data_IF_045666141698
#
_entry.id   IF_045666141698
#
_cell.length_a   1.000
_cell.length_b   1.000
_cell.length_c   1.000
_cell.angle_alpha   90.00
_cell.angle_beta   90.00
_cell.angle_gamma   90.00
#
_symmetry.space_group_name_H-M   'P 1'
#
loop_
_entity.id
_entity.type
_entity.pdbx_description
1 polymer ?
#
# COMPACT_ATOMS: atom_id res chain seq x y z
N UNK A 1 -23.50 -9.09 -3.02
CA UNK A 1 -22.08 -9.10 -2.95
C UNK A 1 -22.00 -7.66 -4.07
N UNK A 2 -21.45 -6.85 -2.69
CA UNK A 2 -21.30 -5.43 -3.77
C UNK A 2 -20.10 -5.96 -3.71
N UNK A 3 -19.29 -6.03 -5.21
CA UNK A 3 -18.35 -6.56 -6.09
C UNK A 3 -17.49 -4.80 -6.20
N UNK A 4 -16.56 -4.25 -5.15
CA UNK A 4 -15.89 -3.23 -4.77
C UNK A 4 -15.58 -2.25 -6.30
N UNK A 5 -16.13 -0.79 -6.32
CA UNK A 5 -15.97 -0.25 -7.78
C UNK A 5 -14.08 -0.03 -8.35
N UNK A 6 -13.00 -0.24 -7.21
CA UNK A 6 -11.89 -0.92 -7.82
C UNK A 6 -11.17 -1.71 -8.98
N UNK A 7 -12.38 -2.84 -9.16
CA UNK A 7 -12.33 -3.75 -9.87
C UNK A 7 -12.86 -3.27 -11.35
N UNK A 8 -13.21 -2.34 -11.24
CA UNK A 8 -14.30 -1.58 -13.14
C UNK A 8 -13.22 -1.24 -13.39
N UNK A 9 -12.11 -0.65 -12.80
CA UNK A 9 -10.64 0.14 -13.24
C UNK A 9 -10.26 -0.80 -14.76
N UNK A 10 -10.03 -1.97 -13.69
CA UNK A 10 -9.11 -2.79 -14.25
C UNK A 10 -10.01 -3.86 -15.68
N UNK A 11 -10.91 -3.55 -16.20
CA UNK A 11 -11.80 -4.24 -16.68
C UNK A 11 -12.37 -2.93 -17.98
N UNK A 12 -12.37 -1.94 -17.59
CA UNK A 12 -12.92 -0.46 -19.01
C UNK A 12 -12.95 -1.25 -19.85
N UNK A 13 -11.42 -2.06 -20.38
CA UNK A 13 -11.17 -2.00 -21.86
C UNK A 13 -11.52 -3.30 -22.23
N UNK A 14 -12.26 -3.98 -21.58
CA UNK A 14 -13.10 -5.44 -21.56
C UNK A 14 -14.47 -5.32 -21.44
N UNK A 15 -15.02 -4.48 -21.56
CA UNK A 15 -16.20 -4.06 -21.67
C UNK A 15 -16.98 -3.20 -22.48
N UNK A 16 -17.79 -3.57 -23.67
CA UNK A 16 -18.72 -2.96 -24.40
C UNK A 16 -19.21 -1.50 -23.95
N UNK A 17 -19.75 -1.14 -22.93
CA UNK A 17 -20.37 -0.29 -22.65
C UNK A 17 -20.02 -0.33 -20.96
N UNK A 18 -20.31 1.54 -20.65
CA UNK A 18 -19.83 1.47 -19.14
C UNK A 18 -21.39 2.69 -18.95
N UNK A 19 -21.63 2.45 -18.06
CA UNK A 19 -22.69 2.91 -17.19
C UNK A 19 -22.27 3.69 -15.88
N UNK A 20 -22.48 5.50 -16.13
CA UNK A 20 -21.68 6.08 -14.87
C UNK A 20 -22.70 6.34 -13.81
N UNK A 21 -22.94 6.07 -12.85
CA UNK A 21 -24.42 6.81 -11.79
C UNK A 21 -23.54 7.19 -10.33
N UNK A 22 -24.34 8.86 -10.84
CA UNK A 22 -23.68 9.82 -9.33
C UNK A 22 -25.10 9.99 -8.81
N UNK A 23 -25.01 9.80 -7.51
CA UNK A 23 -25.89 10.20 -6.53
C UNK A 23 -27.55 9.39 -6.81
N UNK A 24 -27.08 8.32 -7.35
CA UNK A 24 -28.69 7.23 -7.62
C UNK A 24 -29.25 7.75 -9.13
N UNK A 25 -28.52 8.62 -9.73
CA UNK A 25 -28.92 8.53 -11.65
C UNK A 25 -27.73 8.36 -12.01
N UNK A 26 -28.31 8.05 -13.36
CA UNK A 26 -27.54 8.30 -14.37
C UNK A 26 -27.23 9.21 -15.15
N UNK A 27 -25.95 9.43 -15.06
CA UNK A 27 -25.23 10.66 -15.59
C UNK A 27 -24.64 10.24 -16.69
N UNK A 28 -24.12 9.18 -17.44
CA UNK A 28 -23.55 8.79 -18.52
C UNK A 28 -23.66 7.22 -18.55
N UNK A 29 -23.81 7.16 -20.01
CA UNK A 29 -23.89 5.83 -20.79
C UNK A 29 -22.95 5.47 -22.00
N UNK A 30 -21.84 4.76 -22.21
CA UNK A 30 -21.40 5.15 -23.04
C UNK A 30 -20.25 3.76 -23.72
N UNK A 31 -19.83 3.88 -24.74
CA UNK A 31 -18.44 3.24 -24.88
C UNK A 31 -17.02 3.72 -23.89
N UNK A 32 -16.54 2.54 -23.52
CA UNK A 32 -15.26 3.04 -22.95
C UNK A 32 -14.72 4.08 -23.18
N UNK A 33 -13.87 4.49 -24.28
CA UNK A 33 -13.47 6.00 -25.10
C UNK A 33 -14.39 6.67 -24.96
N UNK A 34 -15.93 6.96 -25.09
CA UNK A 34 -16.93 8.06 -24.85
C UNK A 34 -16.45 8.25 -23.23
N UNK A 35 -16.62 7.41 -22.31
CA UNK A 35 -17.09 7.35 -21.28
C UNK A 35 -15.91 8.14 -20.57
N UNK A 36 -14.36 7.66 -20.93
CA UNK A 36 -13.37 7.80 -20.58
C UNK A 36 -13.37 10.00 -20.95
N UNK A 37 -13.86 10.04 -22.44
CA UNK A 37 -13.52 11.23 -22.62
C UNK A 37 -14.99 12.51 -21.75
N UNK A 38 -15.54 11.84 -21.80
CA UNK A 38 -17.16 12.10 -20.54
C UNK A 38 -16.06 12.72 -19.21
N UNK A 39 -15.23 11.49 -18.59
CA UNK A 39 -14.60 12.11 -17.44
C UNK A 39 -13.61 13.06 -17.19
N UNK A 40 -12.39 13.14 -18.78
CA UNK A 40 -11.78 14.27 -18.59
C UNK A 40 -12.75 15.64 -18.50
N UNK A 41 -13.67 15.79 -19.84
CA UNK A 41 -14.69 17.13 -19.64
C UNK A 41 -15.63 17.67 -18.80
N UNK A 42 -15.88 16.30 -17.35
CA UNK A 42 -16.28 16.60 -16.58
C UNK A 42 -15.27 16.52 -15.00
N UNK A 43 -14.28 16.63 -15.16
CA UNK A 43 -12.88 16.70 -14.12
C UNK A 43 -13.56 15.53 -13.65
N UNK A 44 -13.52 14.24 -13.78
CA UNK A 44 -13.68 13.30 -13.30
C UNK A 44 -12.44 12.06 -13.08
N UNK A 45 -11.31 12.65 -13.97
CA UNK A 45 -10.25 12.33 -14.25
C UNK A 45 -9.89 11.14 -13.10
N UNK A 46 -10.33 11.10 -11.58
CA UNK A 46 -10.26 10.17 -10.94
C UNK A 46 -10.84 8.66 -11.31
N UNK A 47 -11.69 8.60 -12.34
CA UNK A 47 -12.07 7.15 -12.64
C UNK A 47 -11.17 7.04 -14.05
N UNK A 48 -10.53 7.42 -14.46
CA UNK A 48 -9.55 7.16 -15.49
C UNK A 48 -8.60 5.94 -15.13
N UNK A 49 -8.09 4.99 -15.98
CA UNK A 49 -6.67 4.22 -15.91
C UNK A 49 -5.86 5.20 -16.01
N UNK A 50 -4.86 4.58 -15.35
CA UNK A 50 -3.63 5.53 -15.48
C UNK A 50 -2.93 6.11 -16.56
N UNK A 51 -3.01 4.94 -17.56
CA UNK A 51 -2.51 5.02 -19.05
C UNK A 51 -3.48 5.88 -19.57
N UNK A 52 -4.95 6.63 -19.43
CA UNK A 52 -5.60 7.66 -19.79
C UNK A 52 -5.11 9.16 -19.50
N UNK A 53 -5.27 8.83 -17.70
CA UNK A 53 -4.28 9.85 -17.54
C UNK A 53 -3.34 10.24 -17.97
N UNK A 54 -2.15 9.67 -17.81
CA UNK A 54 -0.98 10.06 -18.51
C UNK A 54 -1.10 11.02 -19.90
N UNK A 55 -2.32 10.91 -21.03
CA UNK A 55 -2.44 11.21 -21.81
C UNK A 55 -3.60 12.47 -21.96
N UNK A 56 -4.31 12.40 -21.34
CA UNK A 56 -5.29 12.91 -20.69
C UNK A 56 -5.48 14.52 -21.99
N UNK A 57 -3.57 15.30 -21.51
CA UNK A 57 -3.23 16.73 -22.14
C UNK A 57 -2.38 16.30 -22.98
N UNK A 58 -2.40 15.32 -24.09
CA UNK A 58 -1.41 15.01 -24.88
C UNK A 58 -2.15 14.70 -26.07
N UNK A 59 -3.67 13.75 -25.79
CA UNK A 59 -4.64 13.56 -27.07
C UNK A 59 -6.30 13.30 -26.77
N UNK A 60 -6.82 13.36 -27.08
CA UNK A 60 -8.17 13.37 -27.59
C UNK A 60 -8.37 11.78 -27.35
N UNK A 61 -7.96 10.70 -27.98
CA UNK A 61 -8.35 9.32 -27.96
C UNK A 61 -7.18 8.82 -26.93
N UNK A 62 -8.12 8.87 -25.84
CA UNK A 62 -7.03 8.40 -24.49
C UNK A 62 -6.87 6.64 -24.58
N UNK A 63 -5.79 6.51 -24.73
CA UNK A 63 -5.60 4.85 -24.54
C UNK A 63 -6.16 4.48 -23.03
N UNK A 64 -7.05 3.31 -23.42
CA UNK A 64 -7.25 2.69 -22.13
C UNK A 64 -6.62 1.65 -21.33
N UNK A 65 -5.67 1.42 -21.97
CA UNK A 65 -4.50 0.24 -21.41
C UNK A 65 -3.08 0.38 -21.93
N UNK A 66 -2.20 -0.41 -21.42
CA UNK A 66 -0.97 -0.27 -21.74
C UNK A 66 -0.09 -0.65 -22.75
N UNK A 67 -1.12 -1.22 -23.69
CA UNK A 67 -0.76 -1.61 -25.19
C UNK A 67 -1.24 -0.71 -25.58
N UNK A 68 -2.05 -0.16 -25.82
CA UNK A 68 -2.56 1.73 -26.28
C UNK A 68 -1.66 2.31 -26.14
N UNK A 69 -1.50 2.79 -24.78
CA UNK A 69 -0.10 3.75 -24.41
C UNK A 69 0.77 3.68 -25.22
N UNK A 70 1.44 2.19 -25.07
CA UNK A 70 2.85 2.19 -25.69
C UNK A 70 2.41 2.57 -27.27
N UNK A 71 1.76 1.61 -27.94
CA UNK A 71 1.30 2.33 -29.74
C UNK A 71 1.52 3.69 -29.69
N UNK A 72 0.86 4.09 -28.72
CA UNK A 72 0.41 5.98 -29.10
C UNK A 72 2.43 6.42 -28.89
N UNK A 73 2.91 5.75 -27.47
CA UNK A 73 4.19 6.35 -27.67
C UNK A 73 5.53 6.33 -28.62
N UNK A 74 5.13 4.73 -29.27
CA UNK A 74 5.29 4.66 -30.63
C UNK A 74 5.08 5.87 -31.70
N UNK A 75 3.98 5.61 -32.12
CA UNK A 75 3.48 6.66 -32.97
C UNK A 75 4.10 8.52 -32.47
N UNK A 76 4.07 8.41 -31.45
CA UNK A 76 5.19 10.34 -30.72
C UNK A 76 6.20 10.13 -30.90
N UNK A 77 7.11 9.10 -31.74
CA UNK A 77 8.34 9.08 -31.57
C UNK A 77 8.88 8.86 -30.44
N UNK A 78 8.20 8.36 -29.22
CA UNK A 78 9.13 8.14 -27.82
C UNK A 78 9.01 6.58 -28.44
N UNK A 79 10.85 6.48 -28.74
CA UNK A 79 11.36 4.94 -28.73
C UNK A 79 11.91 4.79 -27.96
N UNK A 80 12.53 5.45 -26.82
CA UNK A 80 13.37 4.98 -25.72
C UNK A 80 12.96 5.37 -24.55
N UNK A 81 12.32 4.83 -23.49
CA UNK A 81 12.40 5.14 -22.66
C UNK A 81 13.49 4.86 -21.76
N UNK A 82 14.50 5.66 -20.68
CA UNK A 82 15.29 5.42 -20.13
C UNK A 82 15.16 4.59 -18.90
N UNK A 83 15.64 3.12 -19.57
CA UNK A 83 16.07 2.45 -18.71
C UNK A 83 16.85 2.90 -17.56
N UNK A 84 16.06 3.58 -16.18
CA UNK A 84 17.23 4.07 -15.34
C UNK A 84 16.90 3.04 -14.73
N UNK A 85 18.48 2.30 -14.80
CA UNK A 85 19.31 1.35 -14.16
C UNK A 85 18.98 2.53 -12.93
N UNK A 86 18.39 2.00 -11.69
CA UNK A 86 18.00 2.40 -10.65
C UNK A 86 19.62 1.78 -9.85
N UNK A 87 21.10 2.56 -9.84
CA UNK A 87 22.21 2.13 -9.55
C UNK A 87 21.70 2.61 -8.11
N UNK A 88 21.69 1.70 -7.32
CA UNK A 88 22.10 1.72 -5.96
C UNK A 88 22.95 2.29 -5.44
N UNK A 89 23.25 3.57 -5.56
CA UNK A 89 24.06 4.84 -5.54
C UNK A 89 23.73 4.46 -3.92
N UNK A 90 25.10 3.34 -3.04
CA UNK A 90 25.35 3.64 -2.13
C UNK A 90 25.58 4.68 -1.26
N UNK A 91 24.01 5.28 -1.07
CA UNK A 91 24.18 6.18 -0.27
C UNK A 91 24.46 5.73 1.22
N UNK A 92 25.52 6.18 2.00
CA UNK A 92 25.57 5.09 2.81
C UNK A 92 24.92 5.60 4.37
N UNK A 93 23.31 5.70 4.08
CA UNK A 93 22.37 6.05 5.14
C UNK A 93 22.09 4.89 6.19
N UNK A 94 22.04 4.86 7.15
CA UNK A 94 22.08 3.52 7.72
C UNK A 94 20.28 3.39 7.57
N UNK A 95 20.29 1.85 7.67
CA UNK A 95 18.97 0.89 7.17
C UNK A 95 18.29 1.49 8.71
N UNK A 96 16.62 1.54 8.25
CA UNK A 96 15.75 1.66 9.40
C UNK A 96 15.15 0.45 9.96
N UNK A 97 15.09 -0.72 9.12
CA UNK A 97 14.80 -1.60 8.89
C UNK A 97 15.72 -2.57 8.11
N UNK A 98 16.33 -3.37 8.61
CA UNK A 98 17.43 -4.76 7.74
C UNK A 98 16.75 -6.54 8.28
N UNK A 99 16.64 -6.74 7.05
CA UNK A 99 16.70 -8.49 7.02
C UNK A 99 17.64 -9.15 6.42
N UNK A 100 18.26 -9.92 7.38
CA UNK A 100 19.41 -10.56 6.56
C UNK A 100 19.27 -12.33 6.85
N UNK A 101 19.37 -12.83 5.34
CA UNK A 101 19.94 -14.42 5.22
C UNK A 101 18.39 -14.77 5.80
N UNK A 102 17.40 -14.51 6.31
CA UNK A 102 16.25 -14.92 6.82
C UNK A 102 15.32 -16.12 6.03
N UNK A 103 15.37 -17.30 6.87
CA UNK A 103 14.84 -18.51 6.26
C UNK A 103 13.38 -18.73 7.64
N UNK A 104 12.43 -19.13 7.07
CA UNK A 104 11.53 -19.32 7.64
C UNK A 104 10.64 -20.59 6.89
N UNK A 105 10.14 -21.30 7.98
CA UNK A 105 9.08 -22.93 7.60
C UNK A 105 7.96 -22.73 8.72
N UNK A 106 6.75 -22.68 8.40
CA UNK A 106 5.91 -23.22 10.10
C UNK A 106 6.10 -24.65 10.55
N UNK A 107 6.30 -25.51 9.94
CA UNK A 107 6.67 -26.97 10.77
C UNK A 107 7.99 -27.19 10.01
N UNK A 108 8.19 -27.78 11.11
CA UNK A 108 10.24 -28.76 10.83
C UNK A 108 10.25 -29.23 9.17
N UNK A 109 9.23 -29.88 8.76
CA UNK A 109 9.17 -31.09 7.75
C UNK A 109 8.45 -30.14 6.47
N UNK A 110 7.96 -28.78 6.78
CA UNK A 110 7.27 -28.32 5.65
C UNK A 110 8.50 -27.81 4.80
N UNK A 111 7.98 -26.92 3.81
CA UNK A 111 8.75 -25.95 2.94
C UNK A 111 9.24 -24.94 3.01
N UNK A 112 10.33 -24.41 2.95
CA UNK A 112 11.05 -23.08 3.29
C UNK A 112 9.58 -22.06 2.44
N UNK A 113 9.43 -21.06 3.28
CA UNK A 113 8.58 -19.89 2.53
C UNK A 113 9.49 -19.15 2.27
N UNK A 114 10.26 -19.00 3.23
CA UNK A 114 11.48 -17.55 3.44
C UNK A 114 13.02 -18.48 2.98
N UNK A 115 13.77 -18.39 2.15
CA UNK A 115 14.84 -18.69 1.63
C UNK A 115 16.46 -17.57 1.11
N UNK A 116 17.03 -17.64 2.49
CA UNK A 116 17.82 -16.69 2.62
C UNK A 116 17.27 -14.99 1.72
N UNK A 117 16.69 -14.77 2.45
CA UNK A 117 15.76 -13.58 2.37
C UNK A 117 16.40 -12.48 2.50
N UNK A 118 17.18 -11.62 1.93
CA UNK A 118 17.53 -9.96 2.57
C UNK A 118 16.41 -8.86 2.05
N UNK A 119 16.20 -7.44 2.85
CA UNK A 119 15.51 -6.68 2.55
C UNK A 119 16.39 -5.37 3.08
N UNK A 120 16.51 -4.48 3.40
CA UNK A 120 16.85 -3.38 3.45
C UNK A 120 16.24 -2.05 2.72
N UNK A 121 15.74 -1.51 4.15
CA UNK A 121 14.50 0.12 3.63
C UNK A 121 15.43 1.02 4.76
N UNK A 122 15.73 1.97 4.14
CA UNK A 122 16.37 3.30 4.39
C UNK A 122 15.50 4.22 5.65
N UNK A 123 16.16 4.69 6.32
CA UNK A 123 15.22 5.48 7.18
C UNK A 123 14.58 6.94 6.16
N UNK A 124 13.04 6.87 6.76
CA UNK A 124 12.18 8.10 5.90
C UNK A 124 12.07 7.18 4.64
N UNK A 125 12.18 6.23 4.18
CA UNK A 125 11.68 5.42 2.95
C UNK A 125 10.55 5.06 2.82
N UNK A 126 10.08 4.94 1.83
CA UNK A 126 8.45 4.18 1.26
C UNK A 126 8.84 3.11 0.32
N UNK A 127 8.89 2.01 1.06
CA UNK A 127 9.47 0.58 0.38
C UNK A 127 8.33 0.09 0.08
N UNK A 128 8.45 -0.27 -1.56
CA UNK A 128 6.74 -1.06 -2.22
C UNK A 128 7.58 -2.56 -2.33
N UNK A 129 7.14 -3.67 -1.44
CA UNK A 129 7.41 -4.88 -1.62
C UNK A 129 6.28 -5.81 -2.79
N UNK A 130 6.74 -5.60 -3.55
CA UNK A 130 5.87 -6.34 -4.87
C UNK A 130 6.25 -8.09 -4.82
N UNK A 131 5.17 -8.66 -5.15
CA UNK A 131 5.25 -10.13 -5.58
C UNK A 131 3.55 -10.63 -5.76
N UNK A 132 3.46 -11.71 -6.22
CA UNK A 132 2.67 -12.74 -6.29
C UNK A 132 1.81 -13.16 -5.33
N UNK A 133 0.72 -13.75 -5.19
CA UNK A 133 0.33 -14.11 -3.78
C UNK A 133 0.79 -15.35 -3.80
N UNK A 134 1.31 -16.05 -2.10
CA UNK A 134 2.26 -17.00 -2.02
C UNK A 134 3.64 -16.92 -2.04
N UNK A 135 3.91 -15.92 -2.57
CA UNK A 135 5.29 -15.40 -2.76
C UNK A 135 5.91 -15.02 -1.09
N UNK A 136 5.85 -14.90 0.07
CA UNK A 136 6.32 -15.34 1.20
C UNK A 136 6.13 -13.68 1.89
N UNK A 137 5.13 -12.88 1.55
CA UNK A 137 5.17 -11.62 1.98
C UNK A 137 4.72 -11.29 3.21
N UNK A 138 3.64 -12.02 3.11
CA UNK A 138 3.09 -11.93 4.61
C UNK A 138 3.78 -12.84 5.49
N UNK A 139 4.35 -13.72 5.39
CA UNK A 139 5.18 -14.53 6.02
C UNK A 139 6.27 -13.64 6.90
N UNK A 140 6.91 -13.19 5.38
CA UNK A 140 8.02 -11.72 6.13
C UNK A 140 7.52 -10.75 6.72
N UNK A 141 6.31 -10.36 6.68
CA UNK A 141 5.95 -9.66 7.60
C UNK A 141 5.76 -9.64 8.81
N UNK A 142 5.26 -10.98 9.32
CA UNK A 142 5.09 -11.86 10.37
C UNK A 142 6.28 -12.34 10.74
N UNK A 143 7.53 -12.41 10.67
CA UNK A 143 8.44 -12.18 10.67
C UNK A 143 9.49 -10.93 11.07
N UNK A 144 8.99 -9.64 10.45
CA UNK A 144 9.52 -8.24 10.59
C UNK A 144 8.84 -8.07 11.79
N UNK A 145 7.68 -8.06 12.29
CA UNK A 145 6.56 -7.71 13.18
C UNK A 145 6.72 -8.63 14.49
N UNK A 146 7.80 -9.66 14.16
CA UNK A 146 8.21 -10.13 15.66
C UNK A 146 6.88 -11.27 15.60
N UNK A 147 6.05 -11.85 15.20
CA UNK A 147 4.81 -12.60 15.23
C UNK A 147 5.35 -14.02 14.72
N UNK A 148 6.24 -14.09 14.00
CA UNK A 148 7.07 -15.59 13.50
C UNK A 148 8.23 -15.36 13.76
N UNK A 149 9.27 -16.41 14.31
CA UNK A 149 10.48 -16.49 14.62
C UNK A 149 11.03 -17.05 13.61
N UNK A 150 12.20 -16.71 12.95
CA UNK A 150 12.81 -17.05 11.68
C UNK A 150 13.51 -18.20 12.09
N UNK A 151 14.06 -19.38 11.70
CA UNK A 151 15.33 -20.05 12.38
C UNK A 151 16.38 -20.12 11.68
N UNK A 152 16.37 -19.40 10.77
CA UNK A 152 17.87 -18.58 10.82
C UNK A 152 17.61 -17.11 10.23
N UNK A 153 19.20 -16.08 10.24
CA UNK A 153 18.97 -15.31 10.12
C UNK A 153 18.54 -14.07 10.84
N UNK A 154 18.55 -12.60 10.75
CA UNK A 154 18.35 -11.67 11.77
C UNK A 154 17.78 -10.70 11.49
N UNK A 155 16.74 -9.81 11.90
CA UNK A 155 16.27 -8.80 11.67
C UNK A 155 16.64 -7.53 12.57
N UNK A 156 16.87 -6.50 12.16
CA UNK A 156 17.34 -5.05 12.96
C UNK A 156 16.36 -4.05 12.60
N UNK A 157 16.28 -3.16 13.67
CA UNK A 157 15.05 -2.16 13.11
C UNK A 157 16.16 -0.83 14.08
N UNK A 158 16.71 0.16 13.25
CA UNK A 158 17.64 1.36 13.31
C UNK A 158 19.09 0.66 14.26
N UNK A 159 19.60 -0.38 13.66
CA UNK A 159 20.77 -1.33 14.12
C UNK A 159 20.10 -2.31 15.16
N UNK A 160 19.53 -1.98 16.03
CA UNK A 160 19.02 -2.71 16.63
C UNK A 160 18.40 -4.14 16.77
N UNK A 161 18.90 -5.46 17.22
CA UNK A 161 18.20 -6.92 16.47
C UNK A 161 17.05 -6.56 17.41
N UNK A 162 15.80 -7.03 16.04
CA UNK A 162 14.50 -7.23 17.03
C UNK A 162 14.36 -8.26 18.26
N UNK A 163 15.06 -8.91 18.22
CA UNK A 163 14.94 -10.14 19.40
C UNK A 163 15.05 -9.11 20.67
N UNK A 164 16.06 -7.71 20.62
CA UNK A 164 16.31 -6.87 21.80
C UNK A 164 15.30 -6.16 22.37
N UNK A 165 13.96 -6.62 21.52
CA UNK A 165 12.44 -5.60 21.90
C UNK A 165 12.18 -6.54 22.60
N UNK A 166 11.60 -6.69 24.17
CA UNK A 166 10.98 -7.60 24.90
C UNK A 166 9.53 -6.99 25.40
N UNK A 167 8.88 -7.69 25.65
CA UNK A 167 7.13 -7.48 26.34
C UNK A 167 6.36 -6.21 25.83
N UNK A 168 6.49 -6.48 24.54
CA UNK A 168 5.78 -5.84 23.34
C UNK A 168 6.35 -4.51 23.27
N UNK A 169 7.88 -4.07 23.63
CA UNK A 169 7.97 -2.48 23.27
C UNK A 169 8.17 -2.21 21.98
N UNK A 170 8.62 -3.57 20.83
CA UNK A 170 8.54 -3.21 19.52
C UNK A 170 7.26 -2.44 18.92
N UNK A 171 6.11 -2.99 19.41
CA UNK A 171 5.06 -2.31 18.90
C UNK A 171 4.67 -0.79 19.52
N UNK A 172 5.31 -0.53 20.90
CA UNK A 172 5.07 0.69 21.79
C UNK A 172 6.15 1.69 21.05
N UNK A 173 7.14 1.19 20.42
CA UNK A 173 8.15 2.05 20.55
C UNK A 173 9.06 2.50 18.98
N UNK A 174 8.60 1.33 18.30
CA UNK A 174 9.51 1.43 17.31
C UNK A 174 8.06 1.11 15.72
N UNK A 175 7.21 0.30 15.33
CA UNK A 175 6.92 -0.45 14.80
C UNK A 175 5.38 -0.70 14.91
N UNK A 176 4.42 0.14 13.74
CA UNK A 176 2.94 -0.19 13.39
C UNK A 176 2.50 -1.30 12.87
N UNK A 177 1.83 -2.22 12.81
CA UNK A 177 1.23 -2.82 11.43
C UNK A 177 -0.06 -2.94 11.62
N UNK A 178 -0.47 -2.54 10.37
CA UNK A 178 -1.53 -2.83 9.65
C UNK A 178 -2.06 -4.30 8.98
N UNK A 179 -2.90 -4.88 9.29
CA UNK A 179 -3.04 -5.94 8.66
C UNK A 179 -4.08 -5.64 7.02
N UNK A 180 -4.12 -6.66 6.70
CA UNK A 180 -4.86 -6.79 5.05
C UNK A 180 -6.31 -6.65 5.66
N UNK A 181 -6.88 -7.32 6.75
CA UNK A 181 -8.42 -7.48 6.92
C UNK A 181 -8.35 -5.81 8.74
N UNK A 182 -8.11 -4.56 8.14
CA UNK A 182 -8.14 -4.09 9.39
C UNK A 182 -9.28 -3.88 10.29
N UNK A 183 -10.63 -4.21 10.66
CA UNK A 183 -11.77 -4.56 11.50
C UNK A 183 -10.93 -4.87 12.38
N UNK A 184 -9.72 -6.29 11.68
CA UNK A 184 -9.80 -7.31 13.26
C UNK A 184 -8.38 -6.50 14.77
N UNK A 185 -8.34 -5.57 13.85
CA UNK A 185 -7.90 -4.51 15.09
C UNK A 185 -8.83 -4.01 15.94
N UNK A 186 -10.01 -3.70 15.73
CA UNK A 186 -11.10 -3.50 16.74
C UNK A 186 -11.56 -4.64 17.53
N UNK A 187 -11.41 -4.47 18.41
CA UNK A 187 -12.78 -5.29 19.61
C UNK A 187 -13.21 -4.88 20.80
N UNK A 188 -14.09 -3.24 20.27
CA UNK A 188 -14.74 -2.34 21.03
C UNK A 188 -15.78 -1.95 20.61
N UNK A 189 -17.32 -1.58 20.89
CA UNK A 189 -18.10 -1.23 20.60
C UNK A 189 -18.03 -0.38 19.70
N UNK A 190 -17.27 0.54 19.97
CA UNK A 190 -17.00 1.80 18.92
C UNK A 190 -15.30 2.09 18.46
N UNK A 191 -15.17 3.01 17.38
CA UNK A 191 -14.40 3.29 17.25
C UNK A 191 -13.44 4.23 18.66
N UNK A 192 -13.95 5.12 18.97
CA UNK A 192 -13.53 5.92 19.97
C UNK A 192 -13.07 4.79 21.09
N UNK A 193 -13.85 4.24 21.52
CA UNK A 193 -13.61 3.25 22.88
C UNK A 193 -12.01 2.72 22.26
N UNK A 194 -12.18 2.18 20.90
CA UNK A 194 -10.84 1.13 20.67
C UNK A 194 -9.50 2.24 20.83
N UNK A 195 -9.99 3.25 20.00
CA UNK A 195 -8.29 5.13 19.84
C UNK A 195 -8.42 4.86 21.13
N UNK A 196 -9.17 5.05 22.36
CA UNK A 196 -8.93 5.52 23.71
C UNK A 196 -7.89 4.53 24.76
N UNK A 197 -8.15 3.43 24.01
CA UNK A 197 -7.13 2.46 24.50
C UNK A 197 -5.43 2.91 24.23
N UNK A 198 -5.06 3.41 23.39
CA UNK A 198 -3.81 3.27 22.52
C UNK A 198 -3.52 5.04 22.42
N UNK A 199 -4.21 6.43 23.29
CA UNK A 199 -3.54 7.15 23.37
C UNK A 199 -5.13 8.09 24.40
N UNK A 200 -4.82 9.13 24.63
CA UNK A 200 -5.64 10.01 25.41
C UNK A 200 -6.29 10.54 24.99
N UNK A 201 -7.35 11.39 25.38
CA UNK A 201 -8.72 11.87 24.76
C UNK A 201 -7.91 12.88 23.65
N UNK A 202 -6.91 13.45 23.85
CA UNK A 202 -6.59 14.85 22.99
C UNK A 202 -5.66 13.94 21.65
N UNK A 203 -4.93 13.49 22.13
CA UNK A 203 -4.51 12.75 20.98
C UNK A 203 -5.51 12.10 19.94
N UNK A 204 -6.36 11.73 20.67
CA UNK A 204 -7.37 10.66 19.81
C UNK A 204 -8.07 11.50 18.92
N UNK A 205 -8.23 12.81 19.52
CA UNK A 205 -9.09 14.45 19.16
C UNK A 205 -8.17 14.53 17.65
N UNK A 206 -7.03 15.31 17.91
CA UNK A 206 -6.06 15.59 17.08
C UNK A 206 -6.04 14.17 16.03
N UNK A 207 -5.42 13.04 15.82
CA UNK A 207 -5.49 12.54 15.38
C UNK A 207 -6.64 11.92 14.62
N UNK A 208 -7.73 11.51 14.66
CA UNK A 208 -9.46 11.54 14.11
C UNK A 208 -9.53 12.92 12.85
N UNK A 209 -9.07 14.14 13.80
CA UNK A 209 -9.18 15.36 12.78
C UNK A 209 -8.69 15.09 11.75
N UNK A 210 -6.72 14.69 11.39
CA UNK A 210 -5.80 14.17 10.77
C UNK A 210 -6.55 13.45 9.42
N UNK A 211 -7.05 12.36 10.20
CA UNK A 211 -7.51 11.09 9.44
C UNK A 211 -8.89 11.53 8.94
N UNK A 212 -9.85 12.54 9.10
CA UNK A 212 -11.24 12.88 8.83
C UNK A 212 -12.38 11.70 9.34
N UNK A 213 -11.90 11.64 10.58
CA UNK A 213 -13.12 10.24 11.15
C UNK A 213 -13.57 11.09 11.95
N UNK A 214 -14.15 11.98 12.40
CA UNK A 214 -14.48 12.41 13.34
C UNK A 214 -16.13 11.87 13.54
N UNK A 215 -16.61 11.94 12.52
CA UNK A 215 -17.78 11.63 12.05
C UNK A 215 -18.14 10.08 12.67
N UNK A 216 -16.93 9.27 12.24
CA UNK A 216 -16.97 7.96 12.79
C UNK A 216 -16.77 7.11 14.18
N UNK A 217 -16.27 8.37 14.78
CA UNK A 217 -15.65 7.67 16.51
C UNK A 217 -16.80 6.90 17.31
N UNK A 218 -18.13 7.17 17.06
CA UNK A 218 -19.06 6.69 17.84
C UNK A 218 -20.08 5.46 16.65
N UNK A 219 -19.47 4.82 15.98
CA UNK A 219 -20.25 3.95 15.11
C UNK A 219 -19.04 2.52 15.84
N UNK A 220 -20.03 1.49 15.54
CA UNK A 220 -19.35 0.13 15.44
C UNK A 220 -18.12 0.22 14.21
N UNK A 221 -17.49 -0.54 14.22
CA UNK A 221 -15.77 -1.11 13.90
C UNK A 221 -16.97 -1.68 12.30
N UNK A 222 -17.60 -2.66 12.70
CA UNK A 222 -17.91 -3.67 11.27
C UNK A 222 -19.64 -2.57 11.09
N UNK A 223 -19.80 -1.50 11.24
CA UNK A 223 -20.94 -0.95 10.36
C UNK A 223 -19.59 0.36 9.80
N UNK A 224 -18.57 -0.01 9.36
CA UNK A 224 -17.75 0.92 8.44
C UNK A 224 -17.65 0.46 7.04
N UNK A 225 -17.60 1.57 6.30
CA UNK A 225 -16.99 1.07 4.93
C UNK A 225 -15.75 0.41 4.87
N UNK A 226 -15.17 -0.58 3.53
CA UNK A 226 -13.16 -0.46 3.70
C UNK A 226 -12.67 0.61 3.78
N UNK A 227 -13.10 1.41 3.06
CA UNK A 227 -12.60 3.03 3.27
C UNK A 227 -12.02 3.83 4.29
N UNK A 228 -13.76 3.71 5.57
CA UNK A 228 -13.69 4.41 6.55
C UNK A 228 -12.81 2.90 7.49
N UNK A 229 -13.01 2.09 7.29
CA UNK A 229 -12.30 0.93 8.28
C UNK A 229 -10.54 1.24 8.79
N UNK A 230 -10.51 1.02 7.12
CA UNK A 230 -9.17 1.74 6.95
C UNK A 230 -8.45 2.70 7.51
N UNK A 231 -9.48 3.99 7.51
CA UNK A 231 -8.76 5.40 8.01
C UNK A 231 -8.55 5.27 9.59
N UNK A 232 -10.07 4.68 10.29
CA UNK A 232 -10.12 4.26 11.46
C UNK A 232 -8.85 3.63 12.06
N UNK A 233 -8.14 2.22 11.05
CA UNK A 233 -7.08 1.33 11.72
C UNK A 233 -5.92 2.32 11.58
N UNK A 234 -5.46 3.47 10.63
CA UNK A 234 -4.74 4.41 10.20
C UNK A 234 -4.07 5.18 11.36
N UNK A 235 -5.74 6.14 11.91
CA UNK A 235 -5.31 6.52 13.35
C UNK A 235 -5.00 5.38 14.59
N UNK A 236 -5.39 4.56 14.59
CA UNK A 236 -5.19 3.38 15.68
C UNK A 236 -3.87 3.71 15.60
N UNK A 237 -3.05 2.97 14.88
CA UNK A 237 -1.46 2.71 14.45
C UNK A 237 -0.73 4.35 14.98
N UNK A 238 -1.07 5.38 14.28
CA UNK A 238 -0.90 6.66 14.56
C UNK A 238 -0.60 6.85 15.97
N UNK A 239 -1.71 6.58 17.08
CA UNK A 239 -1.84 6.90 18.26
C UNK A 239 -0.65 6.36 18.51
N UNK A 240 0.10 5.23 18.56
CA UNK A 240 1.44 4.38 18.87
C UNK A 240 2.78 5.52 18.44
N UNK A 241 3.19 6.43 17.65
CA UNK A 241 4.23 7.43 16.94
C UNK A 241 5.06 6.22 16.93
N UNK A 242 4.98 5.46 15.77
CA UNK A 242 5.49 4.50 15.53
C UNK A 242 6.65 5.16 14.13
N UNK A 243 7.83 4.68 14.59
CA UNK A 243 9.01 5.30 13.10
C UNK A 243 8.88 4.21 12.38
N UNK A 244 8.45 3.28 11.93
CA UNK A 244 7.92 2.30 10.89
C UNK A 244 6.88 1.87 11.01
N UNK A 245 6.04 2.13 9.97
CA UNK A 245 4.85 1.57 9.36
C UNK A 245 5.07 0.55 8.49
N UNK A 246 4.59 -0.63 8.66
CA UNK A 246 4.23 -2.09 7.78
C UNK A 246 2.46 -2.12 7.32
N UNK A 247 2.24 -2.20 6.18
CA UNK A 247 1.06 -1.84 5.44
C UNK A 247 0.85 -3.43 4.98
N UNK A 248 0.04 -4.38 5.11
CA UNK A 248 -0.12 -5.19 4.12
C UNK A 248 -1.69 -5.15 3.40
N UNK A 249 -1.09 -5.17 1.79
CA UNK A 249 -2.40 -4.98 1.19
C UNK A 249 -3.14 -3.77 1.42
N UNK A 250 -3.17 -2.57 1.81
CA UNK A 250 -3.93 -1.57 1.82
C UNK A 250 -4.34 -1.13 1.16
N UNK A 251 -4.29 -0.98 -0.14
CA UNK A 251 -5.27 -0.48 -1.36
C UNK A 251 -6.31 -1.59 -1.42
N UNK A 252 -6.66 -2.30 -1.10
CA UNK A 252 -7.51 -3.45 -1.73
C UNK A 252 -8.92 -3.45 -1.25
N UNK A 253 -9.58 -2.87 -2.38
CA UNK A 253 -11.02 -2.64 -2.33
C UNK A 253 -11.13 -1.39 -2.19
N UNK A 254 -10.27 -0.57 -2.57
CA UNK A 254 -10.54 0.79 -2.36
C UNK A 254 -10.75 1.55 -3.72
N UNK A 255 -11.20 2.20 -4.09
CA UNK A 255 -11.84 3.15 -5.21
C UNK A 255 -10.72 4.42 -5.31
N UNK A 256 -10.35 4.74 -6.58
CA UNK A 256 -8.98 5.59 -6.73
C UNK A 256 -8.98 7.04 -5.84
N UNK A 257 -10.44 7.27 -5.23
CA UNK A 257 -10.33 8.98 -4.51
C UNK A 257 -9.98 8.27 -3.13
N UNK A 258 -10.20 7.31 -2.24
CA UNK A 258 -9.97 6.49 -1.43
C UNK A 258 -8.07 6.28 -1.19
N UNK A 259 -7.74 5.73 -2.34
CA UNK A 259 -6.54 5.48 -3.14
C UNK A 259 -5.58 6.70 -2.56
N UNK A 260 -5.57 7.87 -3.65
CA UNK A 260 -5.26 8.84 -3.27
C UNK A 260 -5.33 9.58 -2.26
N UNK A 261 -6.35 9.72 -1.30
CA UNK A 261 -6.36 10.07 -0.02
C UNK A 261 -5.48 9.18 0.97
N UNK A 262 -4.93 8.26 1.09
CA UNK A 262 -4.33 6.94 1.33
C UNK A 262 -2.79 7.28 1.27
N UNK A 263 -2.67 7.83 -0.36
CA UNK A 263 -1.69 7.98 -0.62
C UNK A 263 -0.65 9.22 0.07
N UNK A 264 -1.56 10.23 -0.26
CA UNK A 264 -1.16 11.56 0.75
C UNK A 264 -0.85 11.73 1.89
N UNK A 265 -1.86 10.57 2.89
CA UNK A 265 -1.20 10.50 4.13
C UNK A 265 -0.06 9.87 3.91
N UNK A 266 0.49 8.73 3.36
CA UNK A 266 1.74 8.04 3.39
C UNK A 266 2.87 9.44 2.92
N UNK A 267 2.65 10.40 2.08
CA UNK A 267 3.99 11.35 2.09
C UNK A 267 3.95 11.98 3.21
N UNK A 268 2.79 12.45 3.81
CA UNK A 268 3.17 13.26 5.07
C UNK A 268 3.87 12.72 6.10
N UNK A 269 3.50 11.10 5.85
CA UNK A 269 4.05 10.62 7.19
C UNK A 269 5.33 10.51 6.72
N UNK A 270 5.60 9.72 5.42
CA UNK A 270 7.12 10.14 4.90
C UNK A 270 7.80 11.72 5.47
N UNK A 271 7.55 12.70 4.93
CA UNK A 271 7.56 14.30 5.20
C UNK A 271 7.88 14.31 6.82
N UNK A 272 6.98 13.47 7.63
CA UNK A 272 8.01 13.67 9.02
C UNK A 272 9.05 12.20 9.26
N UNK A 273 9.40 11.64 8.48
CA UNK A 273 10.25 10.98 8.58
C UNK A 273 10.51 9.70 9.17
N UNK A 274 8.82 9.24 8.70
CA UNK A 274 8.40 7.88 8.97
C UNK A 274 8.90 7.09 7.86
N UNK A 275 9.41 5.85 8.27
CA UNK A 275 10.22 4.60 7.51
C UNK A 275 8.51 3.72 7.39
N UNK A 276 8.21 3.82 6.11
CA UNK A 276 6.89 2.47 5.06
C UNK A 276 7.68 1.69 4.70
N UNK A 277 6.93 0.72 5.04
CA UNK A 277 6.80 -0.96 4.18
C UNK A 277 6.00 -0.82 3.95
N UNK A 278 5.29 -1.08 2.17
CA UNK A 278 4.27 -0.92 1.74
C UNK A 278 4.23 -2.68 0.94
N UNK A 279 3.55 -3.57 1.65
CA UNK A 279 3.37 -4.83 0.91
C UNK A 279 2.01 -4.65 0.03
N UNK A 280 2.18 -4.61 -1.90
CA UNK A 280 0.94 -4.73 -2.27
C UNK A 280 0.93 -5.12 -3.60
N UNK A 281 0.14 -5.56 -4.36
CA UNK A 281 -0.05 -6.04 -6.08
C UNK A 281 -0.33 -4.75 -6.49
N UNK A 282 -0.97 -3.47 -5.86
CA UNK A 282 -1.00 -2.30 -6.41
C UNK A 282 0.11 -1.43 -7.48
N UNK A 283 0.38 -1.88 -8.59
CA UNK A 283 1.56 -1.05 -9.21
C UNK A 283 1.37 0.27 -9.46
N UNK A 284 0.72 0.46 -9.58
CA UNK A 284 0.39 1.81 -10.57
C UNK A 284 0.33 2.80 -8.73
N UNK A 285 0.16 2.19 -7.51
CA UNK A 285 -0.16 2.92 -6.34
C UNK A 285 1.22 2.92 -5.77
N UNK A 286 1.93 1.67 -6.05
CA UNK A 286 3.56 1.55 -5.50
C UNK A 286 4.20 2.09 -6.49
N UNK A 287 4.23 2.31 -7.46
CA UNK A 287 4.54 3.21 -8.06
C UNK A 287 4.94 4.81 -8.16
N UNK A 288 3.86 5.22 -7.47
CA UNK A 288 3.33 6.58 -7.10
C UNK A 288 3.76 7.32 -6.02
N UNK A 289 3.73 6.18 -4.73
CA UNK A 289 4.10 6.53 -3.76
C UNK A 289 5.42 5.96 -2.87
N UNK A 290 5.55 5.17 -3.51
CA UNK A 290 7.13 4.82 -3.18
C UNK A 290 8.57 5.14 -3.60
N UNK A 291 9.23 5.07 -2.96
CA UNK A 291 10.99 5.83 -3.35
C UNK A 291 11.09 4.71 -4.17
N UNK A 292 11.14 3.28 -3.77
CA UNK A 292 11.93 2.29 -4.46
C UNK A 292 10.33 1.11 -4.01
N UNK A 293 10.84 0.04 -5.27
CA UNK A 293 10.09 -1.05 -4.76
C UNK A 293 10.79 -2.06 -5.54
N UNK A 294 10.73 -3.50 -5.23
CA UNK A 294 11.44 -4.56 -5.56
C UNK A 294 10.52 -6.14 -4.87
N UNK A 295 10.62 -7.13 -5.35
CA UNK A 295 10.27 -8.69 -4.89
C UNK A 295 10.85 -8.58 -3.65
N UNK A 296 10.21 -9.53 -2.97
CA UNK A 296 11.02 -10.83 -2.07
C UNK A 296 12.32 -11.21 -2.91
N UNK A 297 13.75 -10.89 -2.36
CA UNK A 297 14.49 -11.11 -3.40
C UNK A 297 15.16 -12.52 -2.40
N UNK A 298 15.85 -13.56 -2.66
CA UNK A 298 16.28 -14.75 -2.20
C UNK A 298 17.50 -14.96 -2.91
N UNK A 299 18.42 -14.64 -1.99
CA UNK A 299 20.05 -14.96 -2.46
C UNK A 299 20.63 -16.03 -3.30
N UNK A 300 19.65 -17.47 -2.99
CA UNK A 300 20.00 -18.26 -3.30
C UNK A 300 19.77 -18.82 -5.19
N UNK A 301 19.01 -18.00 -5.33
CA UNK A 301 18.93 -17.86 -7.12
C UNK A 301 19.78 -17.39 -8.20
N UNK A 302 20.93 -16.78 -7.56
CA UNK A 302 21.92 -16.47 -9.00
C UNK A 302 22.86 -17.56 -8.97
N UNK A 303 22.44 -18.60 -8.58
CA UNK A 303 23.91 -19.68 -8.57
C UNK A 303 23.26 -20.69 -9.77
N UNK A 304 22.47 -20.72 -10.56
CA UNK A 304 21.97 -21.57 -11.45
C UNK A 304 21.58 -20.90 -12.55
N UNK A 305 21.78 -19.68 -13.68
CA UNK A 305 22.06 -19.35 -14.89
C UNK A 305 23.27 -19.37 -15.80
#
# INVERSE_FOLDING_TARGET
GSRGLGDVYKRQDSCDKILYLAKGKTEFFGTPALTAKYFVENALEGFLPETAKAFAKLCEDLPLNVRQGRSKLEKLGVTDIPKQAVTDTERAEPYALQCKNLWQRYEKNSPDILKGCDLGIRKGECYGLLGSNGGGKSTLLRVICGLCKPYMGTVSLFGKKQKAYKNGSLFREMLAFLPQEPVTMFVKESVREDLLQSGDKVTVENVSQRMGIEHLLDRHPWDLSGGEIQKCAFAKILLADPKIIVLDECTKGMDSFAKKALGDILLDLKDEGRTILLVTHDLEFAAQYCDRCGPVSYTHLRDHE
#
